data_IF_296534067992
#
_entry.id   IF_296534067992
#
_cell.length_a   1.000
_cell.length_b   1.000
_cell.length_c   1.000
_cell.angle_alpha   90.00
_cell.angle_beta   90.00
_cell.angle_gamma   90.00
#
_symmetry.space_group_name_H-M   'P 1'
#
loop_
_entity.id
_entity.type
_entity.pdbx_description
1 polymer ?
#
# COMPACT_ATOMS: atom_id res chain seq x y z
N UNK A 1 -19.51 0.98 4.69
CA UNK A 1 -18.04 2.05 5.06
C UNK A 1 -17.48 1.83 4.92
N UNK A 2 -16.06 2.46 4.27
CA UNK A 2 -14.56 1.91 4.16
C UNK A 2 -14.38 2.75 5.34
N UNK A 3 -13.64 1.78 6.40
CA UNK A 3 -12.66 2.70 7.58
C UNK A 3 -11.41 2.66 7.44
N UNK A 4 -10.47 3.63 7.40
CA UNK A 4 -9.30 3.80 7.37
C UNK A 4 -8.63 3.82 8.53
N UNK A 5 -7.17 3.35 8.09
CA UNK A 5 -6.03 3.42 9.49
C UNK A 5 -5.13 4.37 8.90
N UNK A 6 -4.97 5.48 9.67
CA UNK A 6 -3.81 6.16 9.11
C UNK A 6 -2.22 6.18 10.34
N UNK A 7 -0.93 6.45 9.53
CA UNK A 7 0.32 6.18 10.30
C UNK A 7 0.50 7.28 10.15
N UNK A 8 1.95 7.76 10.75
CA UNK A 8 2.75 9.18 10.48
C UNK A 8 4.30 8.88 10.95
N UNK A 9 5.31 8.35 9.91
CA UNK A 9 6.30 7.90 10.37
C UNK A 9 7.21 9.28 10.26
N UNK A 10 8.35 8.85 10.67
CA UNK A 10 9.65 10.00 10.21
C UNK A 10 10.12 9.69 9.53
N UNK A 11 10.60 10.92 8.40
CA UNK A 11 11.74 10.46 7.00
C UNK A 11 13.05 10.65 7.48
N UNK A 12 13.92 9.70 7.00
CA UNK A 12 15.53 10.18 7.04
C UNK A 12 15.43 10.49 5.55
N UNK A 13 16.43 11.67 5.71
CA UNK A 13 17.08 12.10 4.36
C UNK A 13 18.37 10.92 3.51
N UNK A 14 18.06 10.91 2.47
CA UNK A 14 18.66 9.78 1.98
C UNK A 14 18.37 8.30 1.40
N UNK A 15 17.43 8.28 3.01
CA UNK A 15 16.64 6.98 2.86
C UNK A 15 15.45 6.67 2.77
N UNK A 16 14.57 8.30 2.30
CA UNK A 16 13.35 7.98 1.83
C UNK A 16 12.37 7.00 1.06
N UNK A 17 12.92 7.05 0.06
CA UNK A 17 12.59 5.55 -0.94
C UNK A 17 12.58 4.27 -0.63
N UNK A 18 13.61 3.97 0.07
CA UNK A 18 13.68 2.51 0.98
C UNK A 18 12.55 2.66 2.30
N UNK A 19 12.06 3.65 3.14
CA UNK A 19 11.12 3.81 4.29
C UNK A 19 9.92 3.23 3.09
N UNK A 20 9.76 4.22 2.48
CA UNK A 20 8.20 4.13 1.32
C UNK A 20 7.88 2.76 1.00
N UNK A 21 9.24 2.61 0.45
CA UNK A 21 8.77 1.10 -0.45
C UNK A 21 8.37 0.39 1.03
N UNK A 22 9.00 0.07 1.92
CA UNK A 22 8.89 -0.77 2.94
C UNK A 22 7.23 -0.97 3.24
N UNK A 23 6.91 0.41 3.69
CA UNK A 23 5.49 0.99 4.02
C UNK A 23 4.39 0.29 2.69
N UNK A 24 4.75 0.67 1.63
CA UNK A 24 4.04 0.25 0.87
C UNK A 24 4.09 -1.09 0.39
N UNK A 25 4.75 -2.02 0.57
CA UNK A 25 5.24 -3.55 0.76
C UNK A 25 3.88 -3.99 1.57
N UNK A 26 3.68 -3.40 3.10
CA UNK A 26 3.15 -3.66 3.82
C UNK A 26 1.74 -3.17 3.67
N UNK A 27 1.39 -2.56 2.13
CA UNK A 27 -0.16 -2.38 1.66
C UNK A 27 -0.32 -0.76 2.31
N UNK A 28 0.73 0.30 2.73
CA UNK A 28 0.36 1.80 3.30
C UNK A 28 -0.13 1.77 1.65
N UNK A 29 -0.78 3.07 1.56
CA UNK A 29 -0.71 4.09 0.59
C UNK A 29 -0.25 5.94 1.45
N UNK A 30 1.11 6.17 0.30
CA UNK A 30 1.29 7.70 0.85
C UNK A 30 -0.37 8.51 0.20
N UNK A 31 -0.05 9.56 1.30
CA UNK A 31 -1.06 10.64 1.51
C UNK A 31 -0.12 11.49 1.50
N UNK A 32 0.60 12.09 1.77
CA UNK A 32 1.28 13.50 1.86
C UNK A 32 2.80 13.31 2.48
N UNK A 33 4.08 13.74 2.27
CA UNK A 33 5.09 14.33 2.93
C UNK A 33 5.19 15.55 3.12
N UNK A 34 5.54 16.10 4.93
CA UNK A 34 5.12 17.08 5.39
C UNK A 34 6.89 17.76 5.72
N UNK A 35 7.37 18.80 5.49
CA UNK A 35 8.69 19.29 5.69
C UNK A 35 8.53 20.07 6.96
N UNK A 36 8.98 19.99 8.35
CA UNK A 36 8.91 20.63 9.24
C UNK A 36 9.75 21.83 9.14
N UNK A 37 9.33 22.92 9.60
CA UNK A 37 10.50 24.07 9.61
C UNK A 37 12.09 23.69 10.55
N UNK A 38 12.40 22.53 11.39
CA UNK A 38 13.34 22.00 12.07
C UNK A 38 13.96 21.07 11.37
N UNK A 39 13.43 20.72 10.01
CA UNK A 39 14.00 19.98 9.02
C UNK A 39 13.69 18.70 9.02
N UNK A 40 13.04 18.49 9.90
CA UNK A 40 12.51 16.90 9.96
C UNK A 40 11.27 16.72 9.20
N UNK A 41 11.40 15.40 8.10
CA UNK A 41 10.84 15.08 7.43
C UNK A 41 9.83 13.72 7.92
N UNK A 42 8.33 13.80 7.48
CA UNK A 42 7.31 13.36 8.31
C UNK A 42 6.46 13.00 6.80
N UNK A 43 6.15 11.37 6.74
CA UNK A 43 4.86 11.05 6.21
C UNK A 43 4.03 10.54 6.44
N UNK A 44 2.73 10.65 5.72
CA UNK A 44 1.45 10.16 6.46
C UNK A 44 1.02 9.04 5.09
N UNK A 45 0.77 8.18 6.15
CA UNK A 45 -0.32 7.16 5.06
C UNK A 45 -1.28 6.77 5.75
N UNK A 46 -2.04 5.62 5.05
CA UNK A 46 -3.55 5.10 4.73
C UNK A 46 -3.44 3.46 4.97
N UNK A 47 -4.11 3.03 5.27
CA UNK A 47 -4.42 1.61 4.77
C UNK A 47 -5.86 1.66 5.33
N UNK A 48 -6.57 0.62 4.14
CA UNK A 48 -7.81 0.37 4.43
C UNK A 48 -7.75 -0.90 5.79
N UNK A 49 -8.99 -0.80 6.69
CA UNK A 49 -8.97 -1.87 7.52
C UNK A 49 -9.71 -2.97 6.86
N UNK A 50 -9.21 -4.21 7.25
CA UNK A 50 -9.98 -5.32 7.05
C UNK A 50 -11.72 -5.35 7.38
N UNK A 51 -12.43 -5.05 6.62
CA UNK A 51 -14.10 -4.68 6.71
C UNK A 51 -14.23 -3.41 5.87
N UNK A 52 -13.48 -3.05 5.44
CA UNK A 52 -13.82 -1.52 4.77
C UNK A 52 -13.50 -2.26 3.25
N UNK A 53 -14.30 -3.02 2.42
CA UNK A 53 -15.58 -3.03 0.81
C UNK A 53 -14.71 -1.56 0.43
N UNK A 54 -13.81 -1.02 -0.33
CA UNK A 54 -13.15 -2.03 -1.44
C UNK A 54 -12.24 -2.41 -2.13
N UNK A 55 -10.97 -2.28 -0.53
CA UNK A 55 -9.78 -3.15 -0.50
C UNK A 55 -9.80 -4.23 -1.22
N UNK A 56 -10.81 -5.33 -0.81
CA UNK A 56 -10.56 -7.02 -0.84
C UNK A 56 -11.40 -6.66 -2.39
N UNK A 57 -11.92 -6.01 -3.17
CA UNK A 57 -11.88 -6.64 -4.50
C UNK A 57 -10.49 -6.30 -5.24
N UNK A 58 -9.98 -5.03 -4.91
CA UNK A 58 -8.48 -5.17 -5.99
C UNK A 58 -7.74 -6.41 -5.96
N UNK A 59 -7.36 -6.99 -3.91
CA UNK A 59 -6.81 -8.11 -4.05
C UNK A 59 -7.14 -9.14 -4.65
N UNK A 60 -8.53 -9.21 -4.61
CA UNK A 60 -9.31 -10.68 -5.22
C UNK A 60 -9.50 -10.35 -6.71
N UNK A 61 -8.98 -9.24 -7.19
CA UNK A 61 -8.65 -9.19 -8.95
C UNK A 61 -7.79 -9.49 -9.10
N UNK A 62 -6.97 -9.28 -8.75
CA UNK A 62 -5.40 -9.93 -9.21
C UNK A 62 -5.19 -11.32 -8.93
N UNK A 63 -5.76 -11.89 -7.90
CA UNK A 63 -5.56 -13.49 -7.52
C UNK A 63 -6.50 -14.36 -8.68
N UNK A 64 -7.70 -13.73 -9.07
CA UNK A 64 -8.68 -13.97 -10.11
C UNK A 64 -7.93 -14.28 -11.52
N UNK A 65 -6.92 -13.20 -11.90
CA UNK A 65 -6.20 -13.54 -12.82
C UNK A 65 -5.23 -14.24 -13.12
N UNK A 66 -4.48 -15.15 -12.36
CA UNK A 66 -3.52 -16.58 -12.19
C UNK A 66 -4.04 -17.65 -12.52
N UNK A 67 -5.28 -18.23 -12.92
CA UNK A 67 -6.28 -19.34 -12.53
C UNK A 67 -6.66 -19.30 -14.19
N UNK A 68 -6.46 -19.14 -15.52
CA UNK A 68 -7.07 -19.66 -16.77
C UNK A 68 -6.07 -20.32 -17.26
N UNK A 69 -6.00 -21.51 -17.35
CA UNK A 69 -5.35 -22.42 -18.69
C UNK A 69 -3.87 -22.71 -18.63
N UNK A 70 -3.81 -24.04 -18.12
CA UNK A 70 -2.85 -25.08 -18.54
C UNK A 70 -3.92 -26.48 -18.50
N UNK A 71 -4.62 -26.61 -18.94
CA UNK A 71 -5.18 -28.10 -19.28
C UNK A 71 -6.12 -28.06 -20.89
N UNK A 72 -5.49 -28.57 -21.50
CA UNK A 72 -6.25 -29.47 -22.95
C UNK A 72 -6.18 -28.79 -24.33
N UNK A 73 -4.69 -28.78 -24.92
CA UNK A 73 -4.46 -29.08 -26.03
C UNK A 73 -3.61 -30.17 -26.43
N UNK A 74 -4.61 -31.41 -26.11
CA UNK A 74 -4.63 -32.39 -26.93
C UNK A 74 -4.09 -32.82 -28.54
N UNK A 75 -3.91 -33.90 -28.08
CA UNK A 75 -3.72 -35.48 -29.13
C UNK A 75 -2.49 -35.34 -30.08
#
# INVERSE_FOLDING_TARGET
MTTWEYVTTPLMIHNTAAILNNWGSDGWELVQIVTNEQGGIVAYLKRPLQGAEPAAAAASAAAAAGSWKTEGDAS
#
